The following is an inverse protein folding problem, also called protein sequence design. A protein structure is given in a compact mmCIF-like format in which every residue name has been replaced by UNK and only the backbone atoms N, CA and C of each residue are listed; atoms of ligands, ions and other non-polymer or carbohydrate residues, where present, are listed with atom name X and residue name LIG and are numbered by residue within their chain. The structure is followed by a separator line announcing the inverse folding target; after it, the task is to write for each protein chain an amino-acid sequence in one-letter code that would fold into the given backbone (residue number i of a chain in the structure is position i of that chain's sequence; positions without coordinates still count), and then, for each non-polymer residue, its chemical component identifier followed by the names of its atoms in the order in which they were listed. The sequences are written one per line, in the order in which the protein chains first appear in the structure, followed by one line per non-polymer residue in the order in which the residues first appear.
data_IF_627704401777
#
_entry.id   IF_627704401777
#
_cell.length_a   1.000
_cell.length_b   1.000
_cell.length_c   1.000
_cell.angle_alpha   90.00
_cell.angle_beta   90.00
_cell.angle_gamma   90.00
#
_symmetry.space_group_name_H-M   'P 1'
#
loop_
_entity.id
_entity.type
_entity.pdbx_description
1 polymer ?
#
# COMPACT_ATOMS: atom_id res chain seq x y z
N UNK A 1 12.06 -11.74 10.78
CA UNK A 1 11.31 -11.71 9.56
C UNK A 1 11.31 -11.19 8.56
N UNK A 2 11.25 -11.95 7.25
CA UNK A 2 11.41 -11.46 5.55
C UNK A 2 9.53 -10.89 6.16
N UNK A 3 9.66 -9.73 5.46
CA UNK A 3 8.39 -9.33 5.17
C UNK A 3 7.57 -10.03 4.22
N UNK A 4 7.87 -10.33 3.31
CA UNK A 4 7.24 -11.50 2.07
C UNK A 4 8.67 -11.60 1.33
N UNK A 5 8.79 -13.68 1.74
CA UNK A 5 9.97 -13.95 1.04
C UNK A 5 10.20 -13.82 -0.39
N UNK A 6 11.38 -13.84 -0.84
CA UNK A 6 12.53 -13.19 -0.32
C UNK A 6 13.04 -11.89 0.06
N UNK A 7 11.87 -11.27 0.02
CA UNK A 7 12.57 -9.56 0.54
C UNK A 7 12.51 -9.44 1.92
N UNK A 8 13.66 -8.48 1.93
CA UNK A 8 14.19 -8.59 3.51
C UNK A 8 13.49 -7.11 3.49
N UNK A 9 13.73 -7.10 5.12
CA UNK A 9 13.39 -5.47 5.99
C UNK A 9 14.37 -5.42 6.89
N UNK A 10 14.28 -4.39 7.13
CA UNK A 10 15.52 -3.24 8.12
C UNK A 10 14.84 -1.83 9.08
N UNK A 11 15.27 -2.05 9.98
CA UNK A 11 15.52 -0.34 10.66
C UNK A 11 16.65 -0.16 11.39
N UNK A 12 17.09 0.92 10.25
CA UNK A 12 18.19 1.86 10.78
C UNK A 12 17.77 2.96 11.40
N UNK A 13 18.62 3.40 12.25
CA UNK A 13 18.51 4.85 12.64
C UNK A 13 19.93 5.99 12.07
N UNK A 14 19.24 6.67 11.54
CA UNK A 14 19.90 7.89 10.78
C UNK A 14 19.24 8.93 10.30
N UNK A 15 20.31 10.10 9.77
CA UNK A 15 19.88 11.67 9.51
C UNK A 15 19.51 10.84 8.08
N UNK A 16 17.78 12.07 7.66
CA UNK A 16 17.68 12.20 6.83
C UNK A 16 18.49 13.40 5.70
N UNK A 17 18.45 13.50 4.02
CA UNK A 17 18.63 14.42 3.55
C UNK A 17 17.91 15.59 3.86
N UNK A 18 17.05 15.48 3.87
CA UNK A 18 16.38 16.97 4.01
C UNK A 18 16.27 17.91 5.43
N UNK A 19 16.63 17.52 6.28
CA UNK A 19 17.28 17.56 7.30
C UNK A 19 18.15 18.65 7.54
N UNK A 20 17.37 19.82 7.87
CA UNK A 20 18.62 21.28 8.09
C UNK A 20 19.53 21.12 9.20
N UNK A 21 19.20 20.17 10.12
CA UNK A 21 19.86 19.69 11.72
C UNK A 21 20.25 18.10 11.07
N UNK A 22 21.73 17.92 10.51
CA UNK A 22 22.33 17.01 9.89
C UNK A 22 22.77 15.84 11.26
N UNK A 23 22.59 16.64 12.45
CA UNK A 23 22.71 15.95 14.14
C UNK A 23 21.37 14.76 14.69
N UNK A 24 20.09 15.30 13.90
CA UNK A 24 18.73 14.65 14.19
C UNK A 24 18.88 13.45 13.57
N UNK A 25 18.64 12.44 13.82
CA UNK A 25 18.18 10.84 13.68
C UNK A 25 17.06 10.63 13.89
N UNK A 26 16.25 9.88 12.64
CA UNK A 26 15.41 9.22 13.07
C UNK A 26 15.45 7.51 12.75
N UNK A 27 14.19 6.80 13.00
CA UNK A 27 14.02 5.38 12.71
C UNK A 27 13.72 5.23 10.88
N UNK A 28 14.23 4.90 9.95
CA UNK A 28 13.85 4.73 8.61
C UNK A 28 13.98 2.91 8.27
N UNK A 29 12.46 2.53 8.24
CA UNK A 29 12.24 1.74 7.56
C UNK A 29 12.87 1.43 6.11
N UNK A 30 13.81 0.50 5.54
CA UNK A 30 13.81 -0.14 4.39
C UNK A 30 13.65 -1.59 4.15
N UNK A 31 13.51 -1.64 2.74
CA UNK A 31 13.00 -2.98 2.21
C UNK A 31 13.97 -3.07 0.93
N UNK A 32 14.28 -4.39 0.82
CA UNK A 32 14.78 -4.96 -0.05
C UNK A 32 14.35 -6.14 -1.11
N UNK A 33 14.22 -6.80 -2.30
CA UNK A 33 13.04 -7.28 -2.70
C UNK A 33 13.40 -8.74 -3.13
N UNK A 34 15.08 -8.45 -3.09
CA UNK A 34 16.07 -9.90 -2.84
C UNK A 34 17.54 -9.05 -2.49
N UNK A 35 17.99 -10.23 -2.00
CA UNK A 35 19.51 -9.79 -0.67
C UNK A 35 20.00 -8.99 -1.86
N UNK A 36 20.68 -9.30 -3.30
CA UNK A 36 21.26 -8.55 -4.43
C UNK A 36 20.35 -6.79 -5.03
N UNK A 37 19.40 -7.20 -4.37
CA UNK A 37 19.20 -5.43 -4.56
C UNK A 37 19.73 -4.51 -3.27
N UNK A 38 19.79 -3.56 -3.69
CA UNK A 38 20.04 -2.34 -2.72
C UNK A 38 18.59 -2.07 -1.80
N UNK A 39 19.21 -1.58 -1.12
CA UNK A 39 17.96 -1.35 0.38
C UNK A 39 17.57 -0.13 -0.22
N UNK A 40 16.04 -0.11 -0.24
CA UNK A 40 15.27 1.39 -0.59
C UNK A 40 14.57 1.63 1.03
N UNK A 41 14.76 3.00 0.98
CA UNK A 41 13.57 3.47 2.39
C UNK A 41 12.24 3.94 1.56
N UNK A 42 11.54 3.44 2.49
CA UNK A 42 9.87 3.62 2.68
C UNK A 42 8.97 4.66 3.12
N UNK A 43 9.41 4.43 4.70
CA UNK A 43 9.29 5.53 5.50
C UNK A 43 10.48 5.61 6.86
N UNK A 44 9.88 6.63 7.55
CA UNK A 44 10.95 7.03 8.01
C UNK A 44 9.56 7.67 9.75
N UNK A 45 10.40 7.33 10.84
CA UNK A 45 9.55 8.10 12.45
C UNK A 45 10.17 8.41 13.42
N UNK A 46 9.88 9.55 14.02
CA UNK A 46 10.69 9.73 15.42
C UNK A 46 9.84 8.59 16.52
N UNK A 47 10.33 9.00 18.00
CA UNK A 47 9.91 8.29 18.50
C UNK A 47 9.02 9.25 19.46
N UNK A 48 8.91 10.16 19.03
CA UNK A 48 7.73 11.15 19.50
C UNK A 48 6.30 10.64 19.47
N UNK A 49 5.62 10.93 20.82
CA UNK A 49 4.37 10.52 21.04
C UNK A 49 3.01 11.33 20.19
N UNK A 50 2.52 10.51 19.44
CA UNK A 50 1.52 11.00 18.56
C UNK A 50 0.24 11.28 19.18
N UNK A 51 -0.55 12.16 19.51
CA UNK A 51 -1.72 12.42 20.15
C UNK A 51 -3.02 12.12 19.33
N UNK A 52 -4.39 11.58 19.60
CA UNK A 52 -5.11 11.08 18.30
C UNK A 52 -6.00 12.24 17.14
N UNK A 53 -5.82 13.38 18.05
CA UNK A 53 -5.74 14.56 17.18
C UNK A 53 -4.83 14.85 15.71
N UNK A 54 -3.69 14.74 15.98
CA UNK A 54 -2.53 14.41 14.69
C UNK A 54 -2.84 13.46 13.90
N UNK A 55 -3.46 12.24 13.91
CA UNK A 55 -3.71 11.59 13.15
C UNK A 55 -4.72 12.20 12.59
N UNK A 56 -5.76 12.69 12.92
CA UNK A 56 -7.09 13.45 12.09
C UNK A 56 -6.70 14.60 11.23
N UNK A 57 -5.53 15.08 11.49
CA UNK A 57 -4.63 15.94 10.64
C UNK A 57 -4.14 15.38 9.40
N UNK A 58 -3.49 14.01 9.62
CA UNK A 58 -2.93 13.39 8.75
C UNK A 58 -3.95 12.79 7.86
N UNK A 59 -4.65 11.92 8.09
CA UNK A 59 -5.55 11.29 7.76
C UNK A 59 -6.53 12.68 7.00
N UNK A 60 -7.00 13.70 7.57
CA UNK A 60 -7.31 14.39 6.48
C UNK A 60 -6.55 15.32 5.25
N UNK A 61 -5.51 15.47 5.35
CA UNK A 61 -4.43 15.77 4.17
C UNK A 61 -4.50 14.07 2.84
N UNK A 62 -3.98 13.23 3.56
CA UNK A 62 -3.80 11.90 2.88
C UNK A 62 -5.20 11.67 1.97
N UNK A 63 -6.60 12.13 2.75
CA UNK A 63 -7.78 11.63 2.40
C UNK A 63 -8.62 12.78 1.68
N UNK A 64 -7.87 14.07 1.37
CA UNK A 64 -8.86 14.80 1.21
C UNK A 64 -7.82 15.93 0.07
N UNK A 65 -6.54 16.00 0.10
CA UNK A 65 -5.45 17.01 -0.26
C UNK A 65 -5.30 17.04 -1.65
N UNK A 66 -6.12 17.35 -3.00
CA UNK A 66 -6.18 16.90 -3.97
C UNK A 66 -4.69 16.24 -4.72
N UNK A 67 -3.09 16.87 -4.13
CA UNK A 67 -2.32 16.53 -4.44
C UNK A 67 -1.97 14.81 -3.71
N UNK A 68 -2.92 14.67 -3.05
CA UNK A 68 -2.62 13.31 -2.15
C UNK A 68 -2.71 12.10 -3.62
N UNK A 69 -1.80 11.07 -3.70
CA UNK A 69 -1.84 9.87 -4.26
C UNK A 69 -3.27 9.56 -4.40
N UNK A 70 -3.46 9.20 -2.90
CA UNK A 70 -4.81 8.57 -2.47
C UNK A 70 -5.71 9.06 -2.78
N UNK A 71 -6.14 10.44 -3.54
CA UNK A 71 -7.52 10.85 -3.63
C UNK A 71 -7.40 10.98 -5.52
N UNK A 72 -6.48 10.77 -6.24
CA UNK A 72 -6.02 10.58 -7.28
C UNK A 72 -5.74 9.09 -7.62
N UNK A 73 -5.79 7.85 -6.94
CA UNK A 73 -5.37 6.68 -7.73
C UNK A 73 -5.95 5.98 -6.58
N UNK A 74 -6.85 4.80 -6.86
CA UNK A 74 -7.12 3.32 -6.49
C UNK A 74 -6.49 2.68 -6.52
N UNK A 75 -5.80 2.00 -5.65
CA UNK A 75 -5.21 0.80 -4.55
C UNK A 75 -5.83 0.26 -3.50
N UNK A 76 -6.10 -1.17 -3.57
CA UNK A 76 -6.56 -2.43 -2.65
C UNK A 76 -5.49 -3.21 -2.65
N UNK A 77 -4.96 -3.88 -1.13
CA UNK A 77 -4.20 -4.71 -1.17
C UNK A 77 -4.64 -5.54 0.00
N UNK A 78 -4.62 -6.72 -0.29
CA UNK A 78 -4.78 -8.31 0.61
C UNK A 78 -3.64 -8.85 0.61
N UNK A 79 -3.25 -9.43 1.71
CA UNK A 79 -2.13 -10.05 2.59
C UNK A 79 -2.97 -11.69 2.20
N UNK A 80 -1.99 -12.45 1.80
CA UNK A 80 -2.48 -14.27 1.93
C UNK A 80 -1.31 -14.57 3.28
N UNK A 81 -2.13 -15.53 3.60
CA UNK A 81 -1.93 -16.10 4.62
C UNK A 81 -1.11 -17.57 4.47
N UNK A 82 -0.23 -18.32 5.18
CA UNK A 82 0.28 -19.57 5.00
C UNK A 82 -1.28 -20.30 6.06
N UNK A 83 -1.26 -21.79 5.93
CA UNK A 83 -2.30 -22.02 6.69
C UNK A 83 -2.33 -22.38 7.45
N UNK A 84 -1.25 -21.92 8.45
CA UNK A 84 -1.00 -22.12 9.76
C UNK A 84 -1.24 -20.34 10.62
N UNK A 85 -1.78 -19.44 9.59
CA UNK A 85 -1.98 -17.94 9.82
C UNK A 85 -0.93 -17.54 10.62
N UNK A 86 0.28 -18.02 10.57
CA UNK A 86 1.48 -17.23 11.34
C UNK A 86 2.03 -16.23 10.05
N UNK A 87 2.23 -16.56 8.81
CA UNK A 87 3.08 -16.20 7.91
C UNK A 87 2.45 -15.55 7.23
N UNK A 88 2.85 -14.96 6.70
CA UNK A 88 2.40 -14.07 5.17
C UNK A 88 3.13 -14.72 3.95
N UNK A 89 2.28 -15.62 3.37
CA UNK A 89 2.95 -16.26 2.03
C UNK A 89 2.89 -15.14 0.53
N UNK A 90 2.28 -13.92 0.39
CA UNK A 90 1.94 -13.33 -0.66
C UNK A 90 0.80 -12.40 -0.34
N UNK A 91 0.49 -11.56 -1.41
CA UNK A 91 -0.25 -10.45 -1.36
C UNK A 91 -1.45 -10.53 -2.75
N UNK A 92 -2.29 -10.32 -2.37
CA UNK A 92 -3.02 -9.36 -3.57
C UNK A 92 -2.99 -7.77 -3.64
N UNK A 93 -2.83 -7.44 -5.14
CA UNK A 93 -2.85 -5.74 -5.10
C UNK A 93 -3.45 -5.31 -6.09
N UNK A 94 -4.46 -4.65 -6.15
CA UNK A 94 -4.93 -4.21 -7.21
C UNK A 94 -4.86 -2.60 -7.40
N UNK A 95 -4.46 -2.12 -8.08
CA UNK A 95 -4.13 -0.98 -8.23
C UNK A 95 -4.27 -0.16 -10.21
N UNK A 96 -4.88 0.79 -10.18
CA UNK A 96 -4.96 1.23 -11.54
C UNK A 96 -6.13 0.21 -12.13
N UNK A 97 -5.42 -0.51 -13.40
CA UNK A 97 -6.17 -1.46 -14.62
C UNK A 97 -5.92 -2.94 -13.72
N UNK A 98 -5.08 -3.39 -12.75
CA UNK A 98 -4.64 -4.66 -13.11
C UNK A 98 -5.27 -5.31 -11.00
N UNK A 99 -4.78 -6.67 -11.60
CA UNK A 99 -5.61 -6.93 -9.93
C UNK A 99 -4.09 -8.03 -10.28
N UNK A 100 -2.92 -8.27 -9.43
CA UNK A 100 -1.90 -8.45 -9.18
C UNK A 100 -1.83 -9.64 -8.21
N UNK A 101 -1.62 -10.29 -8.35
CA UNK A 101 -0.89 -11.50 -7.45
C UNK A 101 0.79 -11.50 -6.98
N UNK A 102 1.29 -11.29 -5.69
CA UNK A 102 2.66 -11.80 -5.35
C UNK A 102 3.10 -12.89 -4.38
N UNK A 103 3.06 -13.58 -4.97
CA UNK A 103 4.09 -15.00 -3.56
C UNK A 103 5.43 -15.04 -3.99
N UNK A 104 6.18 -15.63 -3.00
CA UNK A 104 7.50 -15.68 -2.66
C UNK A 104 8.16 -14.75 -3.84
N UNK A 105 8.10 -13.32 -3.77
CA UNK A 105 8.72 -12.42 -4.74
C UNK A 105 8.29 -12.67 -5.92
N UNK A 106 7.64 -13.50 -6.54
CA UNK A 106 7.00 -13.63 -8.43
C UNK A 106 5.94 -12.72 -7.98
N UNK A 107 5.92 -11.89 -9.25
CA UNK A 107 4.48 -11.32 -9.29
C UNK A 107 3.91 -11.67 -10.66
N UNK A 108 2.73 -11.92 -10.71
CA UNK A 108 1.74 -12.12 -11.73
C UNK A 108 0.43 -10.82 -11.98
N UNK A 109 0.31 -10.91 -13.11
CA UNK A 109 -0.88 -9.75 -13.56
C UNK A 109 -2.60 -11.37 -13.51
N UNK A 110 -3.15 -11.31 -12.72
CA UNK A 110 -4.50 -12.18 -12.91
C UNK A 110 -5.38 -11.73 -13.15
N UNK A 111 -5.44 -10.76 -13.14
CA UNK A 111 -6.90 -9.78 -13.96
C UNK A 111 -6.45 -8.52 -14.92
N UNK A 112 -6.89 -8.48 -15.63
CA UNK A 112 -6.84 -6.80 -16.27
C UNK A 112 -8.09 -6.40 -16.37
N UNK A 113 -8.43 -5.26 -16.10
CA UNK A 113 -9.58 -4.26 -15.71
C UNK A 113 -10.27 -3.08 -16.93
N UNK A 114 -11.12 -3.12 -17.53
CA UNK A 114 -10.92 -2.26 -18.63
C UNK A 114 -12.40 -1.35 -18.25
N UNK A 115 -13.29 -1.51 -17.53
CA UNK A 115 -14.42 -0.47 -17.08
C UNK A 115 -14.21 -0.70 -15.42
N UNK A 116 -14.99 0.31 -15.01
CA UNK A 116 -15.30 0.43 -13.17
C UNK A 116 -16.12 -1.00 -13.21
N UNK A 117 -16.92 -1.18 -13.67
CA UNK A 117 -18.11 -2.78 -13.62
C UNK A 117 -16.71 -4.25 -13.27
N UNK A 118 -15.69 -4.22 -14.20
CA UNK A 118 -14.98 -5.24 -13.90
C UNK A 118 -14.17 -5.23 -12.49
N UNK A 119 -13.80 -3.78 -11.88
CA UNK A 119 -13.21 -3.34 -11.08
C UNK A 119 -14.07 -3.96 -9.67
N UNK A 120 -14.97 -3.42 -9.33
CA UNK A 120 -16.47 -4.03 -8.46
C UNK A 120 -16.57 -5.76 -8.80
N UNK A 121 -16.32 -6.46 -9.59
CA UNK A 121 -16.43 -7.55 -9.64
C UNK A 121 -14.89 -7.83 -9.47
N UNK A 122 -14.06 -7.63 -9.79
CA UNK A 122 -12.95 -7.94 -9.11
C UNK A 122 -12.47 -8.41 -7.63
N UNK A 123 -13.00 -6.57 -6.88
CA UNK A 123 -12.92 -6.82 -5.34
C UNK A 123 -13.75 -7.81 -4.77
N UNK A 124 -15.12 -8.25 -4.96
CA UNK A 124 -16.03 -9.40 -4.64
C UNK A 124 -15.03 -10.64 -4.68
N UNK A 125 -14.36 -10.71 -5.92
CA UNK A 125 -13.92 -12.17 -5.79
C UNK A 125 -12.42 -12.46 -5.61
N UNK A 126 -11.73 -11.54 -5.53
CA UNK A 126 -10.11 -11.52 -4.93
C UNK A 126 -9.45 -10.18 -3.80
N UNK A 127 -10.77 -9.89 -3.22
CA UNK A 127 -10.42 -9.19 -2.08
C UNK A 127 -11.44 -9.22 -1.31
N UNK A 128 -12.83 -9.89 -1.49
CA UNK A 128 -14.29 -9.84 -0.24
C UNK A 128 -14.83 -8.99 -0.22
N UNK A 129 -14.99 -7.84 -1.08
CA UNK A 129 -15.16 -6.47 -0.95
C UNK A 129 -16.67 -6.54 -2.16
N UNK A 130 -17.51 -6.77 -1.01
CA UNK A 130 -19.00 -6.47 -1.72
C UNK A 130 -19.63 -4.95 -1.87
N UNK A 131 -19.93 -4.56 -2.51
CA UNK A 131 -19.88 -2.96 -2.72
C UNK A 131 -21.36 -2.82 -3.32
N UNK A 132 -22.28 -1.88 -2.38
CA UNK A 132 -23.44 -1.77 -2.80
C UNK A 132 -24.13 -0.80 -4.17
N UNK A 133 -24.80 -0.85 -4.70
CA UNK A 133 -25.27 -0.26 -5.25
C UNK A 133 -25.06 1.27 -5.43
N UNK A 134 -25.85 2.08 -4.64
CA UNK A 134 -25.21 3.18 -4.11
C UNK A 134 -23.87 3.50 -3.80
N UNK A 135 -23.03 2.85 -3.43
CA UNK A 135 -21.67 2.75 -3.21
C UNK A 135 -20.71 2.52 -4.86
N UNK A 136 -21.59 1.87 -5.95
CA UNK A 136 -20.59 1.55 -7.16
C UNK A 136 -21.10 2.59 -7.95
N UNK A 137 -22.36 3.65 -7.73
CA UNK A 137 -22.53 4.55 -8.42
C UNK A 137 -21.96 6.05 -7.95
N UNK A 138 -21.85 5.76 -6.69
CA UNK A 138 -20.91 6.93 -5.92
C UNK A 138 -19.07 6.68 -6.35
N UNK A 139 -18.99 6.06 -7.39
CA UNK A 139 -17.59 5.92 -7.82
C UNK A 139 -17.70 7.28 -8.89
N UNK A 140 -18.91 7.21 -10.16
CA UNK A 140 -18.95 7.97 -10.81
C UNK A 140 -18.14 9.31 -11.04
N UNK A 141 -17.66 9.39 -11.91
CA UNK A 141 -16.72 11.20 -11.82
C UNK A 141 -15.75 11.39 -11.00
N UNK A 142 -15.52 10.36 -10.24
CA UNK A 142 -14.19 10.63 -9.69
C UNK A 142 -13.15 10.32 -10.15
N UNK A 143 -12.09 10.98 -9.83
CA UNK A 143 -10.34 10.90 -10.87
C UNK A 143 -9.80 9.33 -10.66
N UNK A 144 -10.29 8.71 -10.20
CA UNK A 144 -10.21 7.37 -10.14
C UNK A 144 -11.00 6.41 -10.32
N UNK A 145 -11.92 6.80 -11.00
CA UNK A 145 -12.91 6.17 -12.06
C UNK A 145 -12.32 5.79 -13.40
N UNK A 146 -12.32 4.01 -13.41
CA UNK A 146 -12.04 2.94 -14.31
C UNK A 146 -13.34 3.61 -15.55
N UNK A 147 -12.98 4.34 -16.81
CA UNK A 147 -14.04 4.61 -17.93
C UNK A 147 -13.68 3.28 -18.63
#
# INVERSE_FOLDING_TARGET
MPYIAPAEMRLIRDSLDEFTDKSQRVWIYQVRYTPQNDWISNFCFSEAEFLPQYFKLFNFYTSRHPSSWFTQMFVCTLMIMHENEQEVKGQYVMSGKEVKRRINGQTEVIETLNNENDRVRALAKWFGIHLREDEVEGIRGLSSELK
#
